data_IF_105243566019
#
_entry.id   IF_105243566019
#
_cell.length_a   1.000
_cell.length_b   1.000
_cell.length_c   1.000
_cell.angle_alpha   90.00
_cell.angle_beta   90.00
_cell.angle_gamma   90.00
#
_symmetry.space_group_name_H-M   'P 1'
#
loop_
_entity.id
_entity.type
_entity.pdbx_description
1 polymer ?
#
# COMPACT_ATOMS: atom_id res chain seq x y z
N UNK A 1 65.12 11.03 17.51
CA UNK A 1 64.61 11.01 15.75
C UNK A 1 63.46 12.26 16.31
N UNK A 2 63.71 13.64 16.09
CA UNK A 2 63.00 14.54 15.51
C UNK A 2 62.16 14.74 14.37
N UNK A 3 60.78 14.74 14.75
CA UNK A 3 59.72 14.94 13.19
C UNK A 3 60.22 15.54 12.44
N UNK A 4 60.27 15.53 11.27
CA UNK A 4 60.34 16.45 10.28
C UNK A 4 59.29 17.30 10.45
N UNK A 5 59.16 18.60 10.31
CA UNK A 5 58.15 19.73 10.34
C UNK A 5 57.25 19.43 9.09
N UNK A 6 56.22 19.28 8.67
CA UNK A 6 55.39 19.10 7.48
C UNK A 6 55.01 20.57 6.78
N UNK A 7 56.04 21.10 5.44
CA UNK A 7 56.02 21.84 5.17
C UNK A 7 54.63 22.60 4.98
N UNK A 8 53.91 23.19 5.19
CA UNK A 8 52.67 24.25 4.73
C UNK A 8 52.34 23.92 3.42
N UNK A 9 53.39 23.98 2.50
CA UNK A 9 53.02 23.58 0.94
C UNK A 9 52.68 22.10 1.02
N UNK A 10 53.17 21.01 1.73
CA UNK A 10 52.84 20.29 1.49
C UNK A 10 51.37 19.64 2.12
N UNK A 11 51.38 20.31 2.87
CA UNK A 11 49.78 20.00 3.71
C UNK A 11 48.86 20.86 3.02
N UNK A 12 49.13 21.81 2.24
CA UNK A 12 48.10 22.27 1.31
C UNK A 12 47.84 21.71 0.22
N UNK A 13 48.76 20.65 -0.26
CA UNK A 13 48.48 20.00 -1.65
C UNK A 13 48.08 18.61 -1.18
N UNK A 14 47.87 17.90 0.02
CA UNK A 14 47.43 16.88 0.84
C UNK A 14 46.24 17.19 0.45
N UNK A 15 45.79 18.18 1.40
CA UNK A 15 44.22 18.66 1.40
C UNK A 15 43.38 18.96 0.52
N UNK A 16 44.30 19.50 -0.94
CA UNK A 16 43.48 19.80 -2.28
C UNK A 16 43.02 18.84 -3.28
N UNK A 17 44.31 17.59 -2.71
CA UNK A 17 43.93 16.54 -3.47
C UNK A 17 42.95 15.29 -2.81
N UNK A 18 42.86 15.55 -1.00
CA UNK A 18 41.80 15.01 -0.58
C UNK A 18 39.93 15.27 -1.14
N UNK A 19 40.39 16.96 -1.08
CA UNK A 19 39.19 17.52 -1.18
C UNK A 19 38.49 16.95 -3.05
N UNK A 20 38.98 17.38 -4.04
CA UNK A 20 39.11 16.60 -4.83
C UNK A 20 38.80 15.20 -4.85
N UNK A 21 39.38 14.50 -4.59
CA UNK A 21 38.55 13.03 -4.30
C UNK A 21 37.48 13.03 -3.74
N UNK A 22 37.14 13.74 -2.47
CA UNK A 22 35.98 13.60 -2.03
C UNK A 22 34.91 14.01 -2.79
N UNK A 23 35.19 15.32 -3.44
CA UNK A 23 34.29 16.37 -4.71
C UNK A 23 33.64 15.35 -5.31
N UNK A 24 35.15 14.36 -6.36
CA UNK A 24 34.53 13.41 -7.12
C UNK A 24 33.71 12.05 -7.01
N UNK A 25 33.68 11.34 -5.12
CA UNK A 25 33.20 10.59 -5.00
C UNK A 25 31.93 11.29 -4.87
N UNK A 26 31.64 12.21 -4.08
CA UNK A 26 29.92 12.79 -4.09
C UNK A 26 29.50 12.99 -5.29
N UNK A 27 30.21 13.23 -6.48
CA UNK A 27 29.63 13.95 -7.41
C UNK A 27 29.15 12.30 -8.32
N UNK A 28 30.03 11.26 -8.10
CA UNK A 28 30.03 9.85 -8.58
C UNK A 28 28.39 9.43 -7.94
N UNK A 29 28.67 9.63 -6.63
CA UNK A 29 27.63 9.01 -5.60
C UNK A 29 26.42 9.93 -6.35
N UNK A 30 26.41 11.02 -6.49
CA UNK A 30 24.88 12.03 -7.02
C UNK A 30 24.74 11.40 -7.95
N UNK A 31 25.07 11.58 -9.27
CA UNK A 31 24.91 10.38 -10.35
C UNK A 31 23.88 9.18 -10.47
N UNK A 32 24.82 8.13 -9.53
CA UNK A 32 24.48 6.80 -8.89
C UNK A 32 23.18 6.90 -8.69
N UNK A 33 23.00 7.91 -7.86
CA UNK A 33 21.27 8.00 -6.79
C UNK A 33 20.91 8.56 -7.99
N UNK A 34 21.03 9.52 -8.86
CA UNK A 34 20.30 10.07 -10.01
C UNK A 34 19.48 8.34 -10.62
N UNK A 35 20.55 8.00 -11.47
CA UNK A 35 20.20 6.64 -11.93
C UNK A 35 19.74 5.64 -11.57
N UNK A 36 19.70 5.36 -10.17
CA UNK A 36 18.82 4.54 -8.91
C UNK A 36 17.14 4.98 -8.86
N UNK A 37 17.71 6.65 -8.89
CA UNK A 37 15.79 7.32 -8.49
C UNK A 37 14.47 6.66 -8.81
N UNK A 38 14.70 6.23 -10.31
CA UNK A 38 13.36 5.33 -10.84
C UNK A 38 12.81 3.99 -10.52
N UNK A 39 13.79 3.18 -9.61
CA UNK A 39 13.99 2.02 -8.78
C UNK A 39 13.80 1.84 -7.62
N UNK A 40 13.94 3.25 -6.53
CA UNK A 40 13.85 2.92 -5.65
C UNK A 40 12.61 2.50 -4.66
N UNK A 41 11.70 3.09 -5.57
CA UNK A 41 10.28 2.75 -5.22
C UNK A 41 9.97 1.17 -4.98
N UNK A 42 10.41 0.59 -6.32
CA UNK A 42 10.35 -1.08 -6.28
C UNK A 42 11.14 -1.79 -5.68
N UNK A 43 12.05 -1.02 -5.37
CA UNK A 43 13.66 -1.28 -4.77
C UNK A 43 12.99 -1.92 -3.22
N UNK A 44 12.60 -0.49 -2.47
CA UNK A 44 11.96 -0.53 -1.38
C UNK A 44 10.70 -1.34 -0.98
N UNK A 45 10.17 -1.87 -1.60
CA UNK A 45 8.49 -2.29 -1.76
C UNK A 45 9.11 -3.82 -2.10
N UNK A 46 10.29 -3.82 -2.68
CA UNK A 46 10.55 -5.16 -2.78
C UNK A 46 11.40 -5.89 -1.31
N UNK A 47 12.59 -4.82 -0.63
CA UNK A 47 13.17 -5.15 0.47
C UNK A 47 12.20 -5.50 1.58
N UNK A 48 10.71 -4.84 2.03
CA UNK A 48 9.75 -4.59 2.69
C UNK A 48 8.77 -6.05 2.41
N UNK A 49 8.98 -6.26 1.42
CA UNK A 49 8.25 -7.48 1.10
C UNK A 49 8.80 -8.91 1.58
N UNK A 50 10.30 -8.67 0.98
CA UNK A 50 11.17 -9.94 1.29
C UNK A 50 11.75 -10.15 2.97
N UNK A 51 11.33 -9.32 3.53
CA UNK A 51 11.55 -8.88 4.66
C UNK A 51 10.26 -9.80 5.77
N UNK A 52 8.60 -8.88 5.21
CA UNK A 52 8.04 -10.06 5.88
C UNK A 52 7.71 -11.18 4.91
N UNK A 53 7.64 -11.83 4.02
CA UNK A 53 7.71 -13.12 3.86
C UNK A 53 8.48 -14.21 3.95
N UNK A 54 10.11 -13.54 4.42
CA UNK A 54 11.10 -14.42 5.03
C UNK A 54 10.86 -15.27 6.31
N UNK A 55 9.46 -15.26 7.00
CA UNK A 55 9.76 -16.38 7.83
C UNK A 55 8.87 -17.13 7.52
N UNK A 56 7.75 -16.79 6.27
CA UNK A 56 7.18 -17.88 5.51
C UNK A 56 7.87 -18.65 5.06
N UNK A 57 9.17 -18.21 4.37
CA UNK A 57 9.98 -19.11 3.41
C UNK A 57 10.71 -20.27 4.27
N UNK A 58 11.11 -19.61 5.67
CA UNK A 58 11.42 -20.45 6.12
C UNK A 58 11.02 -21.77 7.02
N UNK A 59 9.40 -21.69 6.68
CA UNK A 59 8.85 -22.79 7.41
C UNK A 59 8.49 -23.14 6.28
N UNK A 60 8.36 -22.60 4.80
CA UNK A 60 8.26 -23.54 3.77
C UNK A 60 9.61 -24.56 3.65
N UNK A 61 10.13 -24.25 3.67
CA UNK A 61 12.04 -25.10 3.17
C UNK A 61 11.89 -26.05 4.10
N UNK A 62 10.95 -26.32 5.52
CA UNK A 62 10.90 -27.06 6.25
C UNK A 62 10.04 -28.48 5.08
N UNK A 63 8.91 -27.94 4.21
CA UNK A 63 8.39 -29.05 3.98
C UNK A 63 8.90 -29.49 2.15
N UNK A 64 9.50 -28.56 1.80
CA UNK A 64 10.13 -28.07 0.09
C UNK A 64 11.54 -28.71 -0.07
N UNK A 65 12.10 -29.55 1.44
CA UNK A 65 13.64 -29.94 1.28
C UNK A 65 14.76 -28.89 1.38
N UNK A 66 14.44 -28.23 2.24
CA UNK A 66 15.76 -27.13 2.51
C UNK A 66 16.05 -26.50 1.27
N UNK A 67 15.44 -26.12 -0.07
CA UNK A 67 16.37 -24.88 -0.89
C UNK A 67 15.55 -24.07 -0.85
N UNK A 68 16.43 -22.73 -0.36
CA UNK A 68 16.17 -21.24 -0.41
C UNK A 68 15.36 -20.88 -1.31
N UNK A 69 15.99 -21.11 -2.76
CA UNK A 69 15.02 -20.83 -3.85
C UNK A 69 14.26 -21.39 -4.69
N UNK A 70 13.50 -22.06 -4.31
CA UNK A 70 12.74 -23.37 -4.42
C UNK A 70 11.20 -22.84 -3.51
N UNK A 71 11.66 -22.78 -2.31
CA UNK A 71 10.72 -22.20 -1.01
C UNK A 71 10.70 -20.67 -1.70
N UNK A 72 11.66 -19.80 -1.96
CA UNK A 72 11.01 -18.23 -2.54
C UNK A 72 10.55 -18.65 -3.74
N UNK A 73 10.33 -18.52 -4.32
CA UNK A 73 9.70 -19.40 -5.87
C UNK A 73 8.19 -19.64 -5.66
N UNK A 74 7.93 -20.52 -4.65
CA UNK A 74 6.85 -21.24 -4.47
C UNK A 74 5.85 -20.12 -4.06
N UNK A 75 6.38 -19.48 -3.29
CA UNK A 75 5.92 -18.25 -1.94
C UNK A 75 5.42 -17.05 -2.96
N UNK A 76 6.79 -16.87 -4.19
CA UNK A 76 6.30 -15.41 -4.72
C UNK A 76 5.12 -16.05 -5.40
N UNK A 77 5.21 -16.94 -6.40
CA UNK A 77 3.63 -18.04 -7.06
C UNK A 77 2.79 -17.82 -6.43
N UNK A 78 2.25 -18.41 -4.97
CA UNK A 78 1.28 -18.41 -4.20
C UNK A 78 0.84 -16.70 -4.24
N UNK A 79 1.88 -15.80 -3.98
CA UNK A 79 1.68 -14.49 -3.32
C UNK A 79 1.20 -13.57 -5.19
N UNK A 80 1.57 -14.16 -6.30
CA UNK A 80 1.34 -13.60 -7.42
C UNK A 80 -0.28 -14.47 -8.01
N UNK A 81 -0.25 -15.57 -7.57
CA UNK A 81 -2.21 -15.71 -7.56
C UNK A 81 -2.98 -15.57 -6.75
N UNK A 82 -2.50 -15.53 -5.57
CA UNK A 82 -3.61 -14.71 -4.25
C UNK A 82 -4.15 -13.11 -4.89
N UNK A 83 -2.83 -12.90 -5.71
CA UNK A 83 -3.24 -11.37 -5.89
C UNK A 83 -4.05 -11.09 -7.74
N UNK A 84 -3.20 -11.90 -8.60
CA UNK A 84 -3.91 -11.66 -9.96
C UNK A 84 -5.27 -12.63 -10.17
N UNK A 85 -5.65 -13.81 -9.63
CA UNK A 85 -6.44 -14.70 -9.54
C UNK A 85 -7.51 -13.71 -9.35
N UNK A 86 -8.10 -13.48 -7.85
CA UNK A 86 -9.37 -12.51 -7.67
C UNK A 86 -9.43 -11.24 -8.47
N UNK A 87 -8.04 -10.12 -9.15
CA UNK A 87 -8.72 -9.66 -9.51
C UNK A 87 -8.83 -9.69 -11.27
N UNK A 88 -8.35 -11.13 -11.92
CA UNK A 88 -8.64 -11.31 -12.77
C UNK A 88 -10.29 -11.62 -12.80
N UNK A 89 -10.63 -12.45 -11.88
CA UNK A 89 -12.45 -12.55 -11.78
C UNK A 89 -13.22 -11.29 -11.33
N UNK A 90 -13.28 -10.56 -10.82
CA UNK A 90 -13.65 -9.05 -10.90
C UNK A 90 -13.41 -8.34 -12.04
N UNK A 91 -12.86 -8.45 -12.84
CA UNK A 91 -12.46 -7.62 -13.80
C UNK A 91 -13.26 -8.54 -14.97
N UNK A 92 -13.37 -9.70 -14.94
CA UNK A 92 -13.93 -10.27 -15.98
C UNK A 92 -15.87 -10.26 -15.53
N UNK A 93 -16.00 -10.42 -13.99
CA UNK A 93 -17.48 -10.35 -13.81
C UNK A 93 -18.04 -9.13 -13.64
N UNK A 94 -16.84 -7.75 -13.81
CA UNK A 94 -17.67 -6.56 -13.87
C UNK A 94 -17.76 -6.39 -15.56
N UNK A 95 -16.55 -6.69 -16.72
CA UNK A 95 -16.69 -6.60 -17.89
C UNK A 95 -18.09 -7.51 -18.60
N UNK A 96 -18.66 -8.19 -17.74
CA UNK A 96 -19.60 -9.12 -18.13
C UNK A 96 -20.94 -8.42 -18.03
N UNK A 97 -21.21 -7.48 -16.40
CA UNK A 97 -22.21 -6.94 -15.83
C UNK A 97 -22.27 -5.89 -17.05
N UNK A 98 -21.35 -5.07 -16.83
CA UNK A 98 -21.37 -3.87 -17.98
C UNK A 98 -21.74 -4.01 -19.26
N UNK A 99 -21.47 -5.32 -20.08
CA UNK A 99 -21.57 -5.53 -21.29
C UNK A 99 -23.19 -5.57 -21.34
N UNK A 100 -23.86 -6.75 -20.16
CA UNK A 100 -24.90 -7.00 -19.98
C UNK A 100 -26.24 -5.69 -19.69
N UNK A 101 -25.75 -4.51 -19.16
CA UNK A 101 -26.62 -2.94 -19.25
C UNK A 101 -26.68 -2.32 -20.35
N UNK A 102 -24.94 -2.59 -21.13
CA UNK A 102 -25.10 -1.96 -22.41
C UNK A 102 -25.66 -2.76 -23.31
N UNK A 103 -26.05 -3.80 -23.03
CA UNK A 103 -26.96 -4.37 -24.44
C UNK A 103 -28.88 -4.06 -24.04
N UNK A 104 -28.80 -4.55 -22.72
CA UNK A 104 -30.21 -3.80 -21.71
C UNK A 104 -30.55 -2.60 -22.65
N UNK A 105 -29.84 -1.23 -22.56
CA UNK A 105 -29.67 0.01 -22.65
C UNK A 105 -30.19 0.00 -24.18
N UNK A 106 -29.28 -0.82 -24.95
CA UNK A 106 -29.38 -0.56 -26.62
C UNK A 106 -30.57 -1.29 -27.41
N UNK A 107 -31.17 -2.67 -26.31
CA UNK A 107 -32.47 -3.33 -26.68
C UNK A 107 -33.95 -2.46 -26.16
N UNK A 108 -33.53 -1.15 -25.56
CA UNK A 108 -34.91 -0.48 -25.07
C UNK A 108 -35.31 -1.24 -23.85
N UNK A 109 -34.94 -1.86 -23.32
CA UNK A 109 -35.29 -3.13 -22.56
C UNK A 109 -35.11 -1.97 -20.88
N UNK A 110 -34.41 -1.35 -20.97
CA UNK A 110 -33.77 -0.18 -19.54
C UNK A 110 -35.19 0.41 -19.03
N UNK A 111 -36.03 -0.01 -18.50
CA UNK A 111 -37.24 0.71 -17.71
C UNK A 111 -36.65 1.08 -16.07
N UNK A 112 -36.25 2.30 -16.00
CA UNK A 112 -36.26 2.84 -14.84
C UNK A 112 -37.35 3.18 -14.40
N UNK A 113 -38.14 2.88 -12.64
CA UNK A 113 -39.26 3.21 -12.32
C UNK A 113 -39.12 4.80 -12.04
N UNK A 114 -40.28 4.83 -12.01
CA UNK A 114 -40.48 6.63 -11.21
C UNK A 114 -40.12 6.43 -10.54
N UNK A 115 -39.54 8.19 -9.70
CA UNK A 115 -38.92 8.50 -8.66
C UNK A 115 -40.24 7.80 -7.45
N UNK A 116 -39.86 7.25 -6.30
CA UNK A 116 -40.39 7.62 -5.00
C UNK A 116 -41.17 8.77 -4.82
N UNK A 117 -42.78 9.23 -4.50
CA UNK A 117 -42.91 10.62 -4.13
C UNK A 117 -41.40 10.81 -2.71
N UNK A 118 -41.24 10.12 -1.86
CA UNK A 118 -40.09 10.41 -1.25
C UNK A 118 -38.59 11.16 -1.15
N UNK A 119 -38.43 10.53 -2.63
CA UNK A 119 -37.06 11.46 -3.06
C UNK A 119 -37.47 13.17 -2.95
N UNK A 120 -38.40 13.43 -3.09
CA UNK A 120 -38.59 14.62 -3.43
C UNK A 120 -38.71 15.58 -2.18
N UNK A 121 -38.67 14.96 -1.08
CA UNK A 121 -38.99 15.25 -0.10
C UNK A 121 -37.38 15.26 1.04
N UNK A 122 -36.17 14.66 -0.09
CA UNK A 122 -35.04 15.06 0.73
C UNK A 122 -34.58 16.07 0.88
N UNK A 123 -34.08 16.87 2.26
CA UNK A 123 -33.25 17.93 2.23
C UNK A 123 -32.22 18.13 1.37
N UNK A 124 -31.63 19.31 0.96
CA UNK A 124 -31.18 19.89 -0.06
C UNK A 124 -31.07 19.30 -1.38
N UNK A 125 -31.26 17.74 -2.03
CA UNK A 125 -30.87 17.57 -3.18
C UNK A 125 -31.72 16.73 -3.52
N UNK A 126 -33.30 16.26 -2.85
CA UNK A 126 -34.79 15.70 -3.03
C UNK A 126 -34.88 16.45 -4.93
N UNK A 127 -34.90 17.58 -4.98
CA UNK A 127 -36.03 18.17 -5.99
C UNK A 127 -34.79 17.84 -7.29
N UNK A 128 -33.85 18.20 -6.74
CA UNK A 128 -32.58 17.92 -8.43
C UNK A 128 -32.68 16.65 -8.48
N UNK A 129 -32.65 15.66 -8.04
CA UNK A 129 -32.32 13.89 -7.62
C UNK A 129 -33.69 13.64 -8.31
N UNK A 130 -34.91 13.88 -7.83
CA UNK A 130 -36.22 13.37 -8.42
C UNK A 130 -36.44 13.70 -9.75
N UNK A 131 -36.25 15.11 -10.36
CA UNK A 131 -36.25 15.71 -11.42
C UNK A 131 -35.28 14.97 -12.32
N UNK A 132 -34.22 14.48 -12.07
CA UNK A 132 -33.23 13.65 -12.96
C UNK A 132 -33.62 11.84 -13.25
N UNK A 133 -34.13 11.80 -12.18
CA UNK A 133 -34.93 10.36 -11.72
C UNK A 133 -35.70 10.35 -12.49
N UNK A 134 -36.76 10.98 -12.20
CA UNK A 134 -37.97 11.31 -13.62
C UNK A 134 -38.28 11.48 -15.23
N UNK A 135 -36.88 12.27 -15.25
CA UNK A 135 -36.41 12.46 -16.49
C UNK A 135 -35.56 10.97 -17.43
N UNK A 136 -35.05 9.96 -16.25
CA UNK A 136 -34.56 9.06 -16.62
C UNK A 136 -35.58 7.82 -17.05
N UNK A 137 -36.35 8.09 -16.01
CA UNK A 137 -37.53 6.85 -16.06
C UNK A 137 -38.37 7.13 -17.62
N UNK A 138 -38.37 8.34 -18.21
CA UNK A 138 -38.82 8.87 -19.42
C UNK A 138 -38.31 8.83 -20.51
N UNK A 139 -36.94 9.27 -20.77
CA UNK A 139 -36.21 9.44 -21.94
C UNK A 139 -35.30 9.45 -21.63
N UNK A 140 -34.26 8.24 -20.92
CA UNK A 140 -33.09 7.55 -20.71
C UNK A 140 -32.03 7.81 -21.83
N UNK A 141 -32.35 7.57 -23.51
CA UNK A 141 -31.76 7.79 -24.37
C UNK A 141 -31.03 9.40 -24.62
N UNK A 142 -32.17 10.23 -24.15
CA UNK A 142 -32.15 11.54 -24.90
C UNK A 142 -31.22 11.98 -23.09
N UNK A 143 -31.61 11.54 -21.80
CA UNK A 143 -30.53 11.69 -20.74
C UNK A 143 -29.19 11.48 -21.01
N UNK A 144 -29.16 10.63 -21.64
CA UNK A 144 -27.69 9.86 -21.99
C UNK A 144 -27.19 10.65 -22.83
N UNK A 145 -27.73 11.14 -23.87
CA UNK A 145 -27.08 11.72 -25.08
C UNK A 145 -26.84 13.11 -24.29
N UNK A 146 -27.44 13.66 -23.56
CA UNK A 146 -26.93 15.22 -22.86
C UNK A 146 -25.89 15.32 -22.22
N UNK A 147 -25.66 14.16 -21.25
CA UNK A 147 -24.61 13.81 -20.68
C UNK A 147 -23.95 13.54 -21.03
N UNK A 148 -23.63 12.83 -22.29
CA UNK A 148 -22.88 12.06 -23.09
C UNK A 148 -21.16 12.78 -23.03
N UNK A 149 -21.18 13.81 -22.99
CA UNK A 149 -19.82 14.37 -23.04
C UNK A 149 -19.55 14.67 -21.74
N UNK A 150 -20.19 15.19 -20.58
CA UNK A 150 -19.59 15.12 -19.19
C UNK A 150 -19.07 13.48 -18.68
N UNK A 151 -20.24 12.41 -19.04
CA UNK A 151 -19.90 11.22 -19.02
C UNK A 151 -18.94 10.68 -19.40
N UNK A 152 -18.26 10.94 -20.72
CA UNK A 152 -17.05 11.04 -22.04
C UNK A 152 -15.77 11.42 -20.71
N UNK A 153 -15.73 13.02 -20.11
CA UNK A 153 -15.14 13.37 -19.27
C UNK A 153 -14.70 12.47 -18.33
N UNK A 154 -15.74 12.23 -17.56
CA UNK A 154 -15.72 11.32 -15.63
C UNK A 154 -15.18 10.06 -16.58
N UNK A 155 -15.32 9.10 -17.70
CA UNK A 155 -14.93 8.52 -18.10
C UNK A 155 -13.55 7.88 -18.17
N UNK A 156 -13.19 8.94 -18.93
CA UNK A 156 -11.87 9.12 -19.42
C UNK A 156 -10.97 9.22 -17.98
N UNK A 157 -11.41 10.02 -16.94
CA UNK A 157 -10.54 10.16 -15.50
C UNK A 157 -10.79 8.78 -14.53
N UNK A 158 -12.24 7.86 -15.17
CA UNK A 158 -11.94 6.66 -14.16
C UNK A 158 -11.25 5.71 -15.26
N UNK A 159 -10.65 5.66 -16.49
CA UNK A 159 -9.96 5.07 -16.89
C UNK A 159 -8.44 5.03 -17.03
N UNK A 160 -8.27 6.80 -16.48
CA UNK A 160 -6.70 6.78 -16.15
C UNK A 160 -6.42 6.47 -15.15
N UNK A 161 -7.95 6.56 -14.12
CA UNK A 161 -7.25 5.71 -12.33
C UNK A 161 -7.36 4.06 -12.79
N UNK A 162 -7.99 3.42 -13.47
CA UNK A 162 -8.20 2.02 -13.61
C UNK A 162 -7.22 1.78 -14.66
N UNK A 163 -6.66 2.47 -14.69
CA UNK A 163 -5.25 2.31 -15.63
C UNK A 163 -3.80 2.52 -14.86
N UNK A 164 -4.10 3.21 -13.60
CA UNK A 164 -3.42 3.58 -12.49
C UNK A 164 -3.57 2.27 -11.79
N UNK A 165 -4.55 1.79 -11.59
CA UNK A 165 -4.10 0.81 -10.27
C UNK A 165 -3.72 -0.06 -11.59
N UNK A 166 -4.15 -0.43 -12.59
CA UNK A 166 -2.91 -1.77 -13.08
C UNK A 166 -1.65 -1.49 -13.14
N UNK A 167 -1.00 -0.32 -13.03
CA UNK A 167 0.07 -0.21 -13.60
C UNK A 167 0.18 -0.37 -12.03
N UNK A 168 0.18 0.22 -10.87
CA UNK A 168 -0.01 -0.36 -9.70
C UNK A 168 0.76 -1.66 -9.43
N UNK A 169 -0.12 -2.63 -9.80
CA UNK A 169 -0.50 -4.14 -9.90
C UNK A 169 0.63 -4.79 -10.74
N UNK A 170 1.16 -4.13 -11.74
CA UNK A 170 2.20 -4.73 -12.26
C UNK A 170 3.74 -4.44 -11.79
N UNK A 171 3.83 -3.16 -11.18
CA UNK A 171 4.78 -2.82 -10.61
C UNK A 171 5.06 -3.96 -9.49
N UNK A 172 3.97 -4.18 -8.44
CA UNK A 172 3.72 -4.59 -7.52
C UNK A 172 3.99 -5.88 -7.58
N UNK A 173 4.12 -6.80 -8.46
CA UNK A 173 4.13 -8.23 -9.23
C UNK A 173 5.38 -8.10 -9.86
N UNK A 174 6.31 -7.01 -9.67
CA UNK A 174 7.84 -7.11 -10.61
C UNK A 174 8.35 -7.02 -8.70
N UNK A 175 7.66 -6.04 -7.87
CA UNK A 175 8.33 -6.25 -6.49
C UNK A 175 8.47 -7.43 -6.00
N UNK A 176 7.20 -8.12 -5.98
CA UNK A 176 7.36 -9.50 -5.46
C UNK A 176 7.97 -10.04 -6.17
N UNK A 177 8.25 -10.40 -7.48
CA UNK A 177 9.72 -11.38 -8.24
C UNK A 177 10.81 -10.95 -7.69
N UNK A 178 11.39 -9.36 -7.36
CA UNK A 178 12.70 -9.05 -7.11
C UNK A 178 12.79 -9.72 -5.44
N UNK A 179 11.71 -9.41 -4.34
CA UNK A 179 11.19 -10.09 -3.23
C UNK A 179 12.01 -11.34 -3.18
N UNK A 180 11.15 -12.34 -4.22
CA UNK A 180 11.90 -13.54 -4.51
C UNK A 180 12.96 -14.04 -4.32
N UNK A 181 13.87 -13.00 -5.46
CA UNK A 181 15.39 -13.28 -5.73
C UNK A 181 15.91 -12.42 -4.00
N UNK A 182 15.65 -11.45 -3.61
CA UNK A 182 16.41 -10.96 -2.20
C UNK A 182 16.02 -12.58 -1.16
N UNK A 183 14.46 -13.17 -0.97
CA UNK A 183 14.57 -14.28 -0.07
C UNK A 183 15.26 -15.42 -0.72
N UNK A 184 15.52 -15.43 -1.62
CA UNK A 184 16.43 -16.78 -1.99
C UNK A 184 17.66 -16.23 -2.05
N UNK A 185 18.23 -15.43 -1.03
CA UNK A 185 19.66 -14.83 -1.08
C UNK A 185 20.08 -14.20 0.44
N UNK A 186 18.58 -15.00 1.40
CA UNK A 186 17.89 -13.78 2.66
C UNK A 186 19.51 -13.88 3.88
N UNK A 187 20.37 -15.27 3.56
CA UNK A 187 21.25 -15.40 4.46
C UNK A 187 22.30 -14.47 4.18
N UNK A 188 23.09 -14.11 3.15
CA UNK A 188 23.57 -13.08 2.45
C UNK A 188 23.04 -11.81 2.59
N UNK A 189 21.91 -11.13 2.49
CA UNK A 189 21.32 -10.11 2.51
C UNK A 189 21.55 -9.81 3.60
N UNK A 190 20.78 -10.51 4.89
CA UNK A 190 21.30 -10.28 6.59
C UNK A 190 22.25 -9.88 6.87
N UNK A 191 23.59 -10.68 6.17
CA UNK A 191 24.92 -10.10 7.02
C UNK A 191 25.30 -9.10 6.20
N UNK A 192 24.96 -8.46 4.82
CA UNK A 192 25.01 -7.35 4.24
C UNK A 192 24.78 -6.25 4.93
N UNK A 193 23.48 -6.56 5.54
CA UNK A 193 22.80 -5.19 6.34
C UNK A 193 23.55 -5.07 7.99
N UNK A 194 24.16 -5.97 8.63
CA UNK A 194 24.88 -6.54 9.57
C UNK A 194 26.23 -5.50 9.58
N UNK A 195 26.82 -6.33 8.49
CA UNK A 195 28.11 -5.69 7.68
C UNK A 195 27.80 -3.76 7.90
N UNK A 196 27.12 -3.18 7.19
CA UNK A 196 26.62 -1.94 7.05
C UNK A 196 26.25 -1.85 8.04
N UNK A 197 25.56 -1.90 9.13
CA UNK A 197 25.13 -1.55 10.32
C UNK A 197 26.08 -0.87 11.05
N UNK A 198 26.94 -2.61 11.26
CA UNK A 198 28.09 -2.39 11.83
C UNK A 198 29.53 -1.28 11.64
N UNK A 199 29.68 -1.10 10.63
CA UNK A 199 30.30 -0.26 9.72
C UNK A 199 30.27 1.36 9.93
N UNK A 200 28.76 1.38 10.45
CA UNK A 200 28.13 2.71 10.20
C UNK A 200 28.61 3.27 11.95
N UNK A 201 27.53 2.19 13.04
CA UNK A 201 27.61 1.92 14.41
C UNK A 201 28.65 1.57 15.23
N UNK A 202 29.63 0.77 14.26
CA UNK A 202 30.40 -0.52 15.28
C UNK A 202 30.04 -1.63 15.44
N UNK A 203 30.99 -2.76 15.59
CA UNK A 203 30.41 -3.81 15.41
C UNK A 203 30.05 -4.60 16.66
N UNK A 204 29.28 -4.12 17.68
CA UNK A 204 28.67 -4.37 19.29
C UNK A 204 27.31 -4.02 18.70
N UNK A 205 27.25 -2.64 17.90
CA UNK A 205 26.07 -2.24 17.87
C UNK A 205 24.79 -2.71 16.49
N UNK A 206 25.72 -2.67 15.88
CA UNK A 206 25.56 -3.04 14.37
C UNK A 206 24.56 -4.09 13.90
N UNK A 207 24.63 -5.39 14.86
CA UNK A 207 23.81 -6.49 14.46
C UNK A 207 22.76 -6.18 15.56
N UNK A 208 22.37 -5.17 16.31
CA UNK A 208 21.18 -5.07 16.75
C UNK A 208 20.03 -3.79 16.07
N UNK A 209 21.14 -3.18 15.63
CA UNK A 209 20.51 -2.09 14.72
C UNK A 209 19.66 -2.62 13.53
N UNK A 210 20.46 -3.95 12.96
CA UNK A 210 19.81 -4.89 11.68
C UNK A 210 18.40 -5.15 12.17
N UNK A 211 18.83 -5.87 13.21
CA UNK A 211 17.48 -6.49 13.86
C UNK A 211 16.58 -5.41 14.28
N UNK A 212 16.38 -4.86 15.03
CA UNK A 212 15.48 -3.83 15.23
C UNK A 212 14.98 -3.10 13.10
N UNK A 213 15.79 -2.48 12.84
CA UNK A 213 15.06 -2.49 11.28
C UNK A 213 14.01 -3.04 11.11
N UNK A 214 14.73 -4.88 10.99
CA UNK A 214 13.92 -6.08 10.32
C UNK A 214 12.80 -6.12 11.21
N UNK A 215 12.60 -5.94 12.61
CA UNK A 215 11.33 -6.02 13.20
C UNK A 215 10.40 -5.04 12.84
N UNK A 216 10.87 -3.84 13.18
CA UNK A 216 10.21 -2.88 12.65
C UNK A 216 9.14 -2.59 11.46
N UNK A 217 10.17 -2.87 10.10
CA UNK A 217 9.43 -3.44 8.86
C UNK A 217 8.35 -4.13 9.04
N UNK A 218 8.48 -5.29 9.66
CA UNK A 218 7.89 -6.51 10.16
C UNK A 218 6.37 -6.02 10.63
N UNK A 219 6.72 -5.56 12.05
CA UNK A 219 5.64 -5.30 12.81
C UNK A 219 4.89 -4.16 11.80
N UNK A 220 5.43 -3.43 11.10
CA UNK A 220 4.15 -2.30 10.10
C UNK A 220 3.54 -3.57 9.50
N UNK A 221 4.61 -3.95 8.29
CA UNK A 221 3.63 -4.76 7.70
C UNK A 221 2.38 -5.90 8.18
N UNK A 222 3.05 -6.52 8.95
CA UNK A 222 1.92 -7.55 9.99
C UNK A 222 0.77 -6.56 10.08
N UNK A 223 0.76 -5.93 10.67
CA UNK A 223 -0.07 -4.19 11.22
C UNK A 223 -0.32 -4.29 9.76
N UNK A 224 -0.55 -3.89 8.72
CA UNK A 224 -1.35 -3.46 7.27
C UNK A 224 -1.71 -4.71 6.86
N UNK A 225 -1.35 -5.86 7.00
CA UNK A 225 -1.91 -7.25 6.87
C UNK A 225 -3.23 -7.15 7.51
N UNK A 226 -3.05 -7.03 8.73
CA UNK A 226 -4.08 -7.66 10.13
C UNK A 226 -5.01 -6.28 9.75
N UNK A 227 -4.74 -5.01 9.20
CA UNK A 227 -5.61 -4.40 9.31
C UNK A 227 -6.70 -4.58 7.46
N UNK A 228 -5.68 -4.71 6.94
CA UNK A 228 -6.66 -5.27 5.70
C UNK A 228 -7.50 -6.30 6.21
N UNK A 229 -6.98 -7.40 6.78
CA UNK A 229 -8.02 -8.79 6.91
C UNK A 229 -9.39 -8.09 7.84
N UNK A 230 -8.70 -7.31 8.46
CA UNK A 230 -10.31 -6.85 9.62
C UNK A 230 -11.46 -6.26 8.77
N UNK A 231 -10.91 -5.40 7.75
CA UNK A 231 -11.14 -4.40 6.88
C UNK A 231 -12.01 -5.34 5.91
N UNK A 232 -11.71 -6.22 5.28
CA UNK A 232 -11.59 -7.53 4.31
C UNK A 232 -13.27 -8.29 5.35
N UNK A 233 -13.21 -8.52 6.75
CA UNK A 233 -14.20 -9.28 7.70
C UNK A 233 -15.28 -8.32 7.54
N UNK A 234 -14.49 -6.96 8.09
CA UNK A 234 -16.12 -5.94 8.36
C UNK A 234 -17.13 -5.63 6.87
N UNK A 235 -16.32 -5.24 5.93
CA UNK A 235 -16.82 -5.00 4.65
C UNK A 235 -17.94 -6.13 3.88
N UNK A 236 -17.05 -7.41 4.03
CA UNK A 236 -17.26 -8.69 3.80
C UNK A 236 -18.57 -9.29 4.19
N UNK A 237 -18.88 -9.00 5.69
CA UNK A 237 -19.99 -9.13 6.20
C UNK A 237 -21.08 -8.72 5.92
N UNK A 238 -20.84 -7.19 5.75
CA UNK A 238 -21.98 -6.18 5.56
C UNK A 238 -22.39 -7.06 3.87
N UNK A 239 -21.46 -7.23 2.65
CA UNK A 239 -22.03 -7.49 1.38
C UNK A 239 -22.47 -8.95 1.73
N UNK A 240 -22.54 -10.01 2.35
CA UNK A 240 -23.40 -10.98 2.86
C UNK A 240 -24.36 -10.91 3.30
N UNK A 241 -24.76 -9.92 4.28
CA UNK A 241 -25.78 -10.27 5.03
C UNK A 241 -27.05 -9.41 4.07
N UNK A 242 -26.26 -8.38 2.97
CA UNK A 242 -27.00 -7.48 2.28
C UNK A 242 -27.61 -9.33 0.89
N UNK A 243 -26.84 -9.75 0.82
CA UNK A 243 -26.79 -10.83 -0.14
C UNK A 243 -26.27 -10.88 -1.39
N UNK A 244 -25.08 -9.58 -0.98
CA UNK A 244 -24.42 -9.26 -2.93
C UNK A 244 -23.85 -10.61 -3.15
N UNK A 245 -24.24 -10.78 -4.66
CA UNK A 245 -23.73 -11.46 -5.67
C UNK A 245 -22.02 -11.06 -5.78
N UNK A 246 -21.05 -12.69 -5.17
CA UNK A 246 -20.05 -12.46 -5.33
C UNK A 246 -19.40 -11.79 -3.88
N UNK A 247 -20.04 -11.91 -3.14
CA UNK A 247 -19.80 -11.00 -1.92
C UNK A 247 -18.39 -11.39 -0.84
N UNK A 248 -18.22 -12.69 -1.24
CA UNK A 248 -16.73 -13.63 -0.82
C UNK A 248 -15.35 -13.07 -1.74
N UNK A 249 -15.80 -13.05 -3.02
CA UNK A 249 -14.93 -11.92 -4.29
C UNK A 249 -14.67 -10.94 -3.85
N UNK A 250 -15.61 -10.50 -3.71
CA UNK A 250 -15.61 -8.70 -3.17
C UNK A 250 -14.87 -8.84 -2.02
N UNK A 251 -15.26 -8.91 -1.11
CA UNK A 251 -14.35 -9.04 0.29
C UNK A 251 -12.48 -9.35 -0.35
N UNK A 252 -12.18 -10.30 -0.63
CA UNK A 252 -10.98 -10.77 -1.11
C UNK A 252 -10.07 -9.88 -2.28
N UNK A 253 -10.68 -9.14 -2.95
CA UNK A 253 -10.78 -7.73 -3.61
C UNK A 253 -10.01 -6.25 -2.42
N UNK A 254 -11.09 -6.37 -1.64
CA UNK A 254 -11.11 -5.59 -0.43
C UNK A 254 -10.05 -5.53 0.59
N UNK A 255 -9.45 -6.72 0.99
CA UNK A 255 -8.58 -7.32 0.97
C UNK A 255 -7.13 -7.28 0.58
N UNK A 256 -7.03 -7.53 -0.78
CA UNK A 256 -5.99 -6.68 -1.80
C UNK A 256 -5.66 -5.66 -1.93
N UNK A 257 -6.70 -4.80 -1.69
CA UNK A 257 -6.78 -3.01 -1.98
C UNK A 257 -5.92 -2.77 -0.98
N UNK A 258 -6.52 -3.41 0.31
CA UNK A 258 -5.69 -2.96 2.00
C UNK A 258 -4.12 -3.37 1.47
N UNK A 259 -3.70 -4.66 1.51
CA UNK A 259 -2.71 -4.92 1.33
C UNK A 259 -1.48 -4.19 0.74
N UNK A 260 -2.16 -3.32 -0.97
CA UNK A 260 -1.68 -2.99 -1.93
C UNK A 260 -1.98 -1.36 -1.33
N UNK A 261 -2.34 -1.22 -0.38
CA UNK A 261 -2.72 0.56 0.31
C UNK A 261 -3.35 1.47 -0.60
N UNK A 262 -4.67 0.82 -1.16
CA UNK A 262 -5.09 1.16 -2.33
C UNK A 262 -6.21 1.69 -1.56
N UNK A 263 -7.54 2.70 -1.88
CA UNK A 263 -8.86 2.93 -0.88
C UNK A 263 -9.55 1.44 -1.38
N UNK A 264 -10.43 1.10 0.06
CA UNK A 264 -11.70 -0.26 -0.32
C UNK A 264 -12.32 0.40 -0.94
N UNK A 265 -12.78 2.00 -0.81
CA UNK A 265 -13.84 2.53 -1.22
C UNK A 265 -14.09 2.74 -2.97
N UNK A 266 -13.21 2.15 -3.45
CA UNK A 266 -12.81 1.51 -4.98
C UNK A 266 -13.97 0.40 -5.13
N UNK A 267 -13.99 -0.35 -4.40
CA UNK A 267 -15.18 -1.55 -4.03
C UNK A 267 -16.24 -1.05 -3.35
N UNK A 268 -15.98 -0.69 -2.44
CA UNK A 268 -17.80 -0.17 -1.62
C UNK A 268 -18.62 0.79 -2.46
N UNK A 269 -18.08 1.85 -2.49
CA UNK A 269 -18.70 2.77 -3.09
C UNK A 269 -19.73 2.56 -4.42
N UNK A 270 -18.83 1.16 -5.61
CA UNK A 270 -19.56 0.99 -6.47
C UNK A 270 -20.72 -0.08 -5.99
N UNK A 271 -20.46 -0.81 -5.01
CA UNK A 271 -21.38 -1.72 -4.15
C UNK A 271 -22.75 -1.21 -3.66
N UNK A 272 -22.23 -0.57 -2.95
CA UNK A 272 -23.16 0.69 -2.42
C UNK A 272 -23.92 1.21 -3.52
N UNK A 273 -23.69 1.85 -4.25
CA UNK A 273 -24.27 2.61 -5.42
C UNK A 273 -25.24 1.64 -6.57
N UNK A 274 -24.75 0.26 -6.67
CA UNK A 274 -25.59 -1.21 -7.11
C UNK A 274 -26.63 -1.24 -6.80
N UNK A 275 -26.73 -1.50 -4.35
CA UNK A 275 -28.10 -1.92 -4.17
C UNK A 275 -28.43 -0.67 -3.64
N UNK A 276 -28.07 0.69 -4.02
CA UNK A 276 -29.15 1.78 -4.23
C UNK A 276 -29.91 2.07 -5.40
N UNK A 277 -29.16 1.45 -6.56
CA UNK A 277 -30.10 1.11 -7.63
C UNK A 277 -31.38 0.23 -7.58
N UNK A 278 -30.67 -1.21 -7.30
CA UNK A 278 -30.89 -2.38 -7.49
C UNK A 278 -32.77 -2.20 -6.03
N UNK A 279 -33.11 -1.81 -5.03
CA UNK A 279 -33.58 -2.13 -3.98
C UNK A 279 -34.33 -0.60 -3.87
N UNK A 280 -33.57 0.92 -4.28
CA UNK A 280 -34.09 1.86 -3.47
C UNK A 280 -33.69 2.56 -2.42
N UNK A 281 -33.58 3.58 -2.08
CA UNK A 281 -33.61 3.47 -1.03
C UNK A 281 -34.74 3.09 0.24
N UNK A 282 -34.52 2.38 1.05
CA UNK A 282 -35.32 1.76 1.56
C UNK A 282 -34.31 1.74 3.43
N UNK A 283 -34.73 1.64 4.42
CA UNK A 283 -34.10 1.28 5.58
C UNK A 283 -33.11 0.69 6.01
N UNK A 284 -33.36 -0.23 4.86
CA UNK A 284 -32.27 -1.96 5.25
C UNK A 284 -30.96 -1.32 3.89
N UNK A 285 -31.35 -0.60 3.14
CA UNK A 285 -30.43 0.19 2.19
C UNK A 285 -29.74 0.87 2.93
N UNK A 286 -29.78 1.78 3.31
CA UNK A 286 -28.84 3.32 4.22
C UNK A 286 -28.15 2.04 5.62
N UNK A 287 -28.52 1.48 6.42
CA UNK A 287 -28.34 1.11 7.32
C UNK A 287 -26.78 0.53 6.87
N UNK A 288 -27.28 -0.67 5.66
CA UNK A 288 -26.31 -1.00 4.58
C UNK A 288 -25.03 -0.04 4.20
N UNK A 289 -25.24 1.05 3.43
CA UNK A 289 -24.71 1.89 3.08
C UNK A 289 -23.71 2.70 3.77
N UNK A 290 -23.80 2.91 5.17
CA UNK A 290 -23.73 3.72 6.21
C UNK A 290 -22.44 2.46 6.75
N UNK A 291 -23.16 1.38 7.02
CA UNK A 291 -22.37 0.38 7.71
C UNK A 291 -20.73 0.03 6.76
N UNK A 292 -21.06 0.01 5.42
CA UNK A 292 -20.04 -0.16 4.76
C UNK A 292 -19.22 0.68 4.40
N UNK A 293 -19.64 1.96 4.21
CA UNK A 293 -19.20 2.91 3.97
C UNK A 293 -17.94 3.28 5.17
N UNK A 294 -18.74 3.39 6.28
CA UNK A 294 -17.87 3.80 7.55
C UNK A 294 -16.36 1.98 7.44
N UNK A 295 -16.91 0.96 7.39
CA UNK A 295 -16.15 -0.22 7.25
C UNK A 295 -15.10 -0.14 6.75
N UNK A 296 -15.17 0.57 5.00
CA UNK A 296 -14.21 1.39 4.17
C UNK A 296 -13.44 1.95 4.80
N UNK A 297 -13.73 2.67 5.48
CA UNK A 297 -12.88 3.77 5.89
C UNK A 297 -11.88 3.10 7.21
N UNK A 298 -12.10 2.12 7.94
CA UNK A 298 -12.11 1.77 9.49
C UNK A 298 -10.68 1.74 8.82
N UNK A 299 -9.79 1.50 8.13
CA UNK A 299 -8.37 1.27 7.76
C UNK A 299 -7.56 2.63 8.93
N UNK A 300 -7.70 3.84 8.08
CA UNK A 300 -7.65 4.91 8.73
C UNK A 300 -7.48 5.46 10.19
N UNK A 301 -8.31 4.50 10.81
CA UNK A 301 -8.42 4.62 12.34
C UNK A 301 -7.39 3.43 13.02
N UNK A 302 -7.88 2.23 12.49
CA UNK A 302 -7.14 1.05 12.83
C UNK A 302 -5.39 1.35 12.65
N UNK A 303 -4.89 1.89 11.67
CA UNK A 303 -3.73 2.17 11.04
C UNK A 303 -2.63 2.69 12.56
N UNK A 304 -3.45 3.90 12.69
CA UNK A 304 -2.88 4.53 13.85
C UNK A 304 -2.57 3.96 15.07
N UNK A 305 -4.02 2.85 15.57
CA UNK A 305 -3.88 2.31 17.13
C UNK A 305 -3.40 0.73 16.34
N UNK A 306 -3.08 0.02 15.71
CA UNK A 306 -2.78 -1.23 15.18
C UNK A 306 -0.47 -1.08 14.59
N UNK A 307 -0.32 0.13 14.45
CA UNK A 307 0.92 0.43 13.61
C UNK A 307 2.31 0.09 14.69
N UNK A 308 3.26 -0.97 14.59
CA UNK A 308 4.07 -0.52 16.07
C UNK A 308 3.94 -1.29 17.27
N UNK A 309 3.15 -1.66 16.91
CA UNK A 309 3.33 -3.32 17.94
C UNK A 309 4.23 -4.28 18.06
N UNK A 310 4.86 -4.31 18.69
CA UNK A 310 6.01 -5.94 18.87
C UNK A 310 7.51 -5.12 18.55
N UNK A 311 7.61 -3.89 18.92
CA UNK A 311 9.07 -3.64 18.43
C UNK A 311 9.42 -2.60 20.35
N UNK A 312 11.03 -2.95 20.21
CA UNK A 312 11.33 -2.24 21.74
C UNK A 312 11.54 -1.10 21.53
N UNK A 313 10.81 0.01 20.99
CA UNK A 313 10.10 1.33 20.88
C UNK A 313 8.90 1.82 21.30
N UNK A 314 8.98 2.98 22.06
CA UNK A 314 7.71 3.83 22.40
C UNK A 314 6.43 3.69 21.09
N UNK A 315 5.71 3.14 21.59
CA UNK A 315 4.35 3.40 20.43
C UNK A 315 4.73 4.92 19.55
N UNK A 316 4.52 5.71 20.73
CA UNK A 316 4.89 7.27 19.87
C UNK A 316 5.74 7.38 18.88
N UNK A 317 6.60 7.26 18.97
CA UNK A 317 7.43 6.94 18.07
C UNK A 317 7.11 6.37 16.78
N UNK A 318 6.56 5.06 16.78
CA UNK A 318 6.53 4.19 15.94
C UNK A 318 5.52 5.39 14.59
N UNK A 319 4.33 5.81 15.56
CA UNK A 319 3.11 5.99 15.28
C UNK A 319 3.89 7.29 14.67
N UNK A 320 4.10 8.27 15.11
CA UNK A 320 5.08 9.65 14.69
C UNK A 320 5.38 9.61 13.00
N UNK A 321 6.41 7.98 13.30
CA UNK A 321 7.15 7.66 11.96
C UNK A 321 6.36 7.56 10.84
N UNK A 322 5.09 6.76 11.23
CA UNK A 322 4.34 5.83 9.73
C UNK A 322 3.42 7.28 9.72
N UNK A 323 3.02 7.93 10.09
CA UNK A 323 2.29 9.28 10.22
C UNK A 323 3.13 10.40 8.83
N UNK A 324 4.33 10.40 9.69
CA UNK A 324 5.10 11.56 8.89
C UNK A 324 5.53 11.32 7.77
N UNK A 325 6.18 10.04 7.99
CA UNK A 325 6.29 9.16 6.83
C UNK A 325 5.42 9.20 5.60
N UNK A 326 4.24 8.66 6.17
CA UNK A 326 2.88 8.60 5.35
C UNK A 326 2.89 10.49 4.14
N UNK A 327 2.98 11.31 5.22
CA UNK A 327 2.84 12.76 4.63
C UNK A 327 3.97 13.08 3.56
N UNK A 328 5.45 12.69 4.08
CA UNK A 328 6.68 13.25 3.34
C UNK A 328 6.83 11.89 1.90
N UNK A 329 6.25 10.95 1.91
CA UNK A 329 6.69 9.79 1.20
C UNK A 329 5.50 9.19 0.74
N UNK A 330 4.32 9.37 1.05
CA UNK A 330 3.32 8.34 0.69
C UNK A 330 3.63 6.79 1.18
N UNK A 331 3.22 6.15 0.73
CA UNK A 331 2.86 4.58 0.88
C UNK A 331 4.16 4.21 1.64
N UNK A 332 5.52 4.00 0.79
CA UNK A 332 6.42 4.03 1.14
C UNK A 332 6.86 4.33 2.16
N UNK A 333 6.46 5.70 2.88
CA UNK A 333 7.21 5.91 4.13
C UNK A 333 6.29 5.58 5.06
N UNK A 334 5.37 5.10 5.27
CA UNK A 334 4.68 4.40 6.05
C UNK A 334 5.36 3.09 6.73
N UNK A 335 6.33 2.25 6.01
CA UNK A 335 6.96 1.44 6.29
C UNK A 335 8.74 2.15 6.59
N UNK A 336 8.93 3.49 6.38
CA UNK A 336 9.94 3.67 5.93
C UNK A 336 10.33 4.99 7.52
N UNK A 337 9.24 5.68 7.51
CA UNK A 337 9.56 6.38 8.79
C UNK A 337 9.49 5.71 9.98
N UNK A 338 9.02 4.91 10.64
CA UNK A 338 8.90 4.27 11.95
C UNK A 338 10.07 3.66 12.15
N UNK A 339 11.36 3.06 10.87
CA UNK A 339 12.20 2.46 10.99
C UNK A 339 13.26 3.32 11.40
N UNK A 340 12.99 4.69 10.35
CA UNK A 340 14.58 5.87 10.62
C UNK A 340 13.88 6.25 12.06
N UNK A 341 12.90 6.70 12.46
CA UNK A 341 12.55 7.21 13.42
C UNK A 341 12.68 6.25 15.15
N UNK A 342 12.42 5.02 14.79
CA UNK A 342 13.36 3.79 15.93
C UNK A 342 14.64 3.96 15.83
N UNK A 343 14.85 3.95 14.47
CA UNK A 343 16.78 3.92 14.94
C UNK A 343 17.06 5.18 15.46
N UNK A 344 16.88 6.40 14.83
CA UNK A 344 17.49 7.36 15.30
C UNK A 344 16.40 7.64 17.21
N UNK A 345 15.67 7.03 17.43
CA UNK A 345 15.05 7.57 19.21
C UNK A 345 15.95 5.94 19.75
N UNK A 346 16.59 4.92 19.04
CA UNK A 346 17.63 4.10 19.80
C UNK A 346 19.00 4.81 19.65
N UNK A 347 19.93 5.35 18.97
CA UNK A 347 21.06 5.99 18.65
C UNK A 347 20.82 7.17 19.43
N UNK A 348 19.69 8.08 19.87
CA UNK A 348 19.46 9.32 20.87
C UNK A 348 19.53 8.76 21.87
N UNK A 349 18.57 7.58 22.43
CA UNK A 349 19.19 7.09 24.09
C UNK A 349 20.50 6.48 24.15
N UNK A 350 20.73 5.66 23.35
CA UNK A 350 22.59 5.19 23.48
C UNK A 350 23.44 6.56 23.83
N UNK A 351 23.34 7.37 23.03
CA UNK A 351 24.41 8.79 23.38
C UNK A 351 24.30 9.16 24.47
N UNK A 352 23.26 9.56 25.20
CA UNK A 352 22.53 10.05 26.58
C UNK A 352 23.16 9.12 27.85
N UNK A 353 22.72 7.61 27.19
CA UNK A 353 23.47 6.76 28.39
C UNK A 353 24.98 6.50 28.32
N UNK A 354 25.40 6.81 26.90
CA UNK A 354 26.89 6.60 26.91
C UNK A 354 27.68 7.77 27.36
N UNK A 355 27.72 8.61 28.33
CA UNK A 355 28.41 9.57 29.40
C UNK A 355 28.91 9.11 29.74
N UNK A 356 30.51 9.51 29.86
CA UNK A 356 31.70 8.95 30.21
C UNK A 356 31.43 9.35 31.50
N UNK A 357 31.62 7.92 32.51
CA UNK A 357 31.91 8.23 33.70
C UNK A 357 33.06 9.29 34.01
N UNK A 358 32.45 10.46 34.72
CA UNK A 358 33.65 11.60 35.47
C UNK A 358 34.37 10.64 36.26
N UNK A 359 35.73 10.68 36.07
CA UNK A 359 36.35 10.49 36.39
C UNK A 359 37.26 11.60 37.70
#
# INVERSE_FOLDING_TARGET
>A
MMPVPLSAKSLTRTMLDVLIRAGLIVVLALFCFEIFRPFRDLMLWSVILAITLYPLQLRLMGALGRSEGRAATAIVLIAIAILVVPVYLLGTSIASSVGQVIDLVKQGGFHIPPPPDTVATWPLVGKSVSALWAQASTDLPVLVAKYLPQIKGVSLGLLTKIAGVGAGLLMFIVALIIAGVFMAHGKAGSRCAVDIASRVSGAEKGPRIAELCTATIRAVALGVVGIAFIQMLLVGLGFVLKGIPGAGLLAIGVLLLGIMQLPATLITLPVIAYVMATEGPNTSTIIFAVFVFIAGLVDNVLKPLLLGRGVDVPMPVVLIGALGGMVTSGILGLFIGPVVLAVGYQLFWQWVQDQPAEG
#
